data_IF_469845465282
#
_entry.id   IF_469845465282
#
_cell.length_a   1.000
_cell.length_b   1.000
_cell.length_c   1.000
_cell.angle_alpha   90.00
_cell.angle_beta   90.00
_cell.angle_gamma   90.00
#
_symmetry.space_group_name_H-M   'P 1'
#
loop_
_entity.id
_entity.type
_entity.pdbx_description
1 polymer ?
#
# COMPACT_ATOMS: atom_id res chain seq x y z
N UNK A 1 -8.95 -6.55 23.57
CA UNK A 1 -8.95 -6.76 22.14
C UNK A 1 -8.87 -5.27 21.48
N UNK A 2 -8.04 -4.97 20.86
CA UNK A 2 -8.03 -3.63 20.20
C UNK A 2 -7.75 -3.97 18.79
N UNK A 3 -7.88 -3.60 17.95
CA UNK A 3 -8.52 -3.34 16.32
C UNK A 3 -7.58 -2.25 15.50
N UNK A 4 -6.43 -2.32 14.85
CA UNK A 4 -5.74 -1.70 14.58
C UNK A 4 -5.97 -1.25 12.81
N UNK A 5 -6.04 -0.51 12.02
CA UNK A 5 -6.45 -0.68 10.90
C UNK A 5 -4.71 0.30 10.56
N UNK A 6 -3.80 -0.25 9.83
CA UNK A 6 -1.97 -0.02 9.33
C UNK A 6 -1.92 0.15 7.78
N UNK A 7 -1.94 1.05 7.11
CA UNK A 7 -1.57 1.33 5.94
C UNK A 7 -0.68 2.31 5.67
N UNK A 8 -0.16 1.70 4.23
CA UNK A 8 0.66 2.82 3.26
C UNK A 8 0.46 3.19 2.22
N UNK A 9 -0.41 4.26 2.03
CA UNK A 9 -1.59 5.30 1.36
C UNK A 9 -0.99 6.48 0.83
N UNK A 10 0.16 6.23 -0.19
CA UNK A 10 1.06 7.76 -0.57
C UNK A 10 -0.29 8.86 -1.17
N UNK A 11 -1.45 7.89 -2.18
CA UNK A 11 -2.09 8.43 -3.08
C UNK A 11 -3.59 8.16 -2.32
N UNK A 12 -3.66 7.89 -1.07
CA UNK A 12 -5.19 8.02 -0.84
C UNK A 12 -5.36 6.26 -1.32
N UNK A 13 -5.47 5.37 -2.37
CA UNK A 13 -5.95 4.46 -2.88
C UNK A 13 -6.22 3.49 -2.02
N UNK A 14 -4.78 3.14 -1.20
CA UNK A 14 -4.83 2.33 -0.35
C UNK A 14 -5.53 2.32 0.89
N UNK A 15 -5.70 3.52 1.28
CA UNK A 15 -6.40 3.72 2.81
C UNK A 15 -7.75 3.73 2.37
N UNK A 16 -8.21 4.39 1.69
CA UNK A 16 -9.54 3.77 0.98
C UNK A 16 -10.07 2.46 0.77
N UNK A 17 -9.37 1.64 0.60
CA UNK A 17 -9.59 0.58 0.65
C UNK A 17 -9.34 -0.04 1.90
N UNK A 18 -8.50 0.13 2.67
CA UNK A 18 -8.52 -0.21 4.08
C UNK A 18 -9.69 0.21 4.90
N UNK A 19 -10.07 1.37 4.77
CA UNK A 19 -11.07 1.55 5.42
C UNK A 19 -12.92 1.29 4.96
N UNK A 20 -12.51 0.57 4.05
CA UNK A 20 -13.83 0.00 3.65
C UNK A 20 -13.79 -1.25 4.68
N UNK A 21 -12.49 -1.95 4.16
CA UNK A 21 -12.30 -2.93 4.59
C UNK A 21 -12.52 -3.28 6.86
N UNK A 22 -12.00 -2.11 7.21
CA UNK A 22 -12.01 -2.13 8.40
C UNK A 22 -13.69 -1.95 9.08
N UNK A 23 -14.37 -0.86 7.83
CA UNK A 23 -15.72 -0.69 8.73
C UNK A 23 -16.43 -2.30 8.42
N UNK A 24 -16.14 -2.81 7.51
CA UNK A 24 -16.68 -4.16 7.42
C UNK A 24 -16.37 -5.15 8.54
N UNK A 25 -15.03 -5.48 8.95
CA UNK A 25 -15.31 -5.80 10.52
C UNK A 25 -15.57 -5.22 11.55
N UNK A 26 -16.38 -4.52 11.67
CA UNK A 26 -17.57 -3.72 12.49
C UNK A 26 -17.24 -3.68 14.17
N UNK A 27 -15.24 -2.98 14.24
CA UNK A 27 -14.85 -3.32 15.01
C UNK A 27 -14.28 -1.72 15.18
N UNK A 28 -13.86 -0.88 16.17
CA UNK A 28 -13.21 0.40 16.02
C UNK A 28 -12.11 0.41 16.05
N UNK A 29 -11.36 0.77 15.02
CA UNK A 29 -10.03 0.58 14.59
C UNK A 29 -9.45 1.74 15.04
N UNK A 30 -8.21 1.85 15.42
CA UNK A 30 -6.63 2.66 15.70
C UNK A 30 -6.05 2.83 15.25
N UNK A 31 -6.32 4.14 13.87
CA UNK A 31 -5.53 4.12 12.47
C UNK A 31 -3.88 4.62 12.88
N UNK A 32 -3.35 3.95 11.95
CA UNK A 32 -1.86 3.87 11.89
C UNK A 32 -1.19 4.66 10.12
N UNK A 33 -1.09 5.73 10.00
CA UNK A 33 -0.91 5.78 8.83
C UNK A 33 0.74 6.01 8.78
N UNK A 34 1.50 4.76 7.92
CA UNK A 34 2.57 4.89 7.99
C UNK A 34 3.33 5.63 7.01
N UNK A 35 2.63 6.44 6.76
CA UNK A 35 3.24 7.98 5.86
C UNK A 35 3.33 9.11 6.72
N UNK A 36 2.18 9.41 7.83
CA UNK A 36 1.80 10.62 8.43
C UNK A 36 2.56 10.32 9.78
N UNK A 37 2.40 8.98 10.24
CA UNK A 37 3.27 9.14 11.67
C UNK A 37 3.87 7.49 11.96
N UNK A 38 4.17 7.43 11.26
CA UNK A 38 5.49 6.22 10.70
C UNK A 38 5.90 5.59 12.57
N UNK A 39 6.13 6.20 13.42
CA UNK A 39 6.70 6.77 14.88
C UNK A 39 5.35 5.73 15.77
N UNK A 40 4.35 5.83 15.11
CA UNK A 40 3.28 5.10 16.07
C UNK A 40 3.53 4.15 16.18
N UNK A 41 3.63 3.44 14.97
CA UNK A 41 3.48 1.68 14.41
C UNK A 41 4.88 1.17 15.75
N UNK A 42 5.92 1.93 15.95
CA UNK A 42 7.00 1.33 16.92
C UNK A 42 6.81 1.35 18.55
N UNK A 43 5.61 2.71 18.22
CA UNK A 43 5.02 2.67 19.89
C UNK A 43 4.32 1.56 20.49
N UNK A 44 3.28 0.93 19.55
CA UNK A 44 2.67 -0.07 19.72
C UNK A 44 2.75 -1.41 20.16
N UNK A 45 2.59 -1.49 21.86
CA UNK A 45 2.97 -3.15 21.79
C UNK A 45 1.40 -3.89 21.43
N UNK A 46 1.71 -4.83 20.58
CA UNK A 46 0.74 -5.97 19.73
C UNK A 46 0.97 -6.76 20.65
N UNK A 47 -0.33 -7.11 21.23
CA UNK A 47 -0.43 -8.71 21.83
C UNK A 47 -1.45 -9.60 21.33
N UNK A 48 -1.45 -10.97 22.02
CA UNK A 48 -1.94 -11.56 20.82
C UNK A 48 -3.42 -11.94 20.73
N UNK A 49 -4.26 -11.08 21.69
CA UNK A 49 -5.43 -10.70 21.50
C UNK A 49 -5.98 -9.83 21.00
N UNK A 50 -4.86 -9.04 20.02
CA UNK A 50 -5.18 -7.51 19.34
C UNK A 50 -5.28 -8.55 17.66
N UNK A 51 -6.36 -7.40 17.00
CA UNK A 51 -6.27 -8.21 15.44
C UNK A 51 -5.47 -6.52 14.88
N UNK A 52 -5.09 -6.79 13.67
CA UNK A 52 -4.28 -5.73 12.70
C UNK A 52 -4.91 -6.22 11.67
N UNK A 53 -4.98 -4.93 10.93
CA UNK A 53 -5.68 -5.23 9.10
C UNK A 53 -3.92 -4.01 9.12
N UNK A 54 -3.32 -4.85 7.59
CA UNK A 54 -2.16 -4.56 7.15
C UNK A 54 -2.57 -4.00 5.56
N UNK A 55 -2.95 -2.91 5.53
CA UNK A 55 -2.83 -2.66 3.78
C UNK A 55 -1.87 -2.13 2.89
N UNK A 56 -1.29 -2.43 1.77
CA UNK A 56 -0.08 -1.84 1.33
C UNK A 56 -0.40 -1.90 0.01
N UNK A 57 0.15 -0.99 -1.10
CA UNK A 57 0.24 -0.84 -2.46
C UNK A 57 0.75 -2.14 -2.91
N UNK A 58 0.95 -2.47 -4.07
CA UNK A 58 1.97 -3.55 -4.71
C UNK A 58 2.66 -2.47 -6.19
N UNK A 59 4.00 -2.63 -5.78
CA UNK A 59 4.72 -1.86 -6.47
C UNK A 59 5.99 -2.85 -7.52
N UNK A 60 5.02 -2.57 -8.78
CA UNK A 60 5.83 -3.79 -9.67
C UNK A 60 5.95 -5.02 -8.83
N UNK A 61 4.51 -5.48 -8.31
CA UNK A 61 4.57 -6.52 -7.66
C UNK A 61 4.90 -7.46 -6.44
N UNK A 62 5.48 -6.15 -5.80
CA UNK A 62 6.41 -6.20 -4.43
C UNK A 62 5.57 -5.44 -3.81
N UNK A 63 5.83 -5.48 -2.30
CA UNK A 63 5.47 -4.57 -1.13
C UNK A 63 6.54 -3.34 -1.76
N UNK A 64 6.33 -2.13 -0.91
CA UNK A 64 7.15 -0.88 -0.84
C UNK A 64 8.10 -1.41 0.17
N UNK A 65 9.43 -1.08 -0.21
CA UNK A 65 10.82 -1.72 0.28
C UNK A 65 10.29 -0.66 2.19
N UNK A 66 10.45 0.22 2.06
CA UNK A 66 10.28 1.20 3.31
C UNK A 66 8.84 0.40 4.42
N UNK A 67 8.26 -0.15 3.43
CA UNK A 67 7.40 -0.80 4.64
C UNK A 67 7.54 -1.89 5.09
N UNK A 68 8.21 -2.68 4.07
CA UNK A 68 9.46 -3.86 5.13
C UNK A 68 10.42 -3.64 6.12
N UNK A 69 11.20 -2.21 5.52
CA UNK A 69 12.29 -2.12 6.86
C UNK A 69 11.06 -1.29 8.08
N UNK A 70 9.66 -0.79 7.91
CA UNK A 70 9.11 -0.65 8.98
C UNK A 70 8.99 -1.66 10.01
N UNK A 71 8.15 -2.69 9.19
CA UNK A 71 7.80 -3.84 9.91
C UNK A 71 8.60 -4.63 10.33
N UNK A 72 10.12 -4.91 9.54
CA UNK A 72 11.32 -5.63 10.86
C UNK A 72 11.45 -5.14 12.07
N UNK A 73 11.42 -3.91 11.90
CA UNK A 73 11.45 -3.50 13.32
C UNK A 73 10.38 -3.76 14.57
N UNK A 74 9.48 -3.89 14.21
CA UNK A 74 8.14 -4.22 14.80
C UNK A 74 8.44 -5.66 15.42
N UNK A 75 7.89 -6.27 16.52
CA UNK A 75 7.45 -7.43 17.30
C UNK A 75 6.33 -7.45 18.02
N UNK A 76 5.95 -8.35 17.17
CA UNK A 76 4.61 -8.91 17.78
C UNK A 76 3.92 -10.22 18.38
N UNK A 77 3.44 -10.12 19.24
CA UNK A 77 3.46 -11.39 20.43
C UNK A 77 2.32 -12.57 19.61
N UNK A 78 2.20 -13.46 18.28
CA UNK A 78 1.26 -14.03 17.97
C UNK A 78 0.05 -12.47 17.87
N UNK A 79 0.02 -11.93 17.44
CA UNK A 79 -1.29 -10.53 17.02
C UNK A 79 -1.64 -11.00 16.16
N UNK A 80 -3.12 -11.28 16.13
CA UNK A 80 -3.77 -11.56 14.28
C UNK A 80 -3.80 -10.47 13.60
N UNK A 81 -3.43 -10.94 12.02
CA UNK A 81 -3.52 -10.15 10.98
C UNK A 81 -4.07 -10.66 10.00
N UNK A 82 -4.72 -9.70 9.30
CA UNK A 82 -5.52 -9.72 7.83
C UNK A 82 -4.80 -8.60 6.85
N UNK A 83 -4.70 -8.93 6.25
CA UNK A 83 -3.79 -8.15 4.45
C UNK A 83 -4.40 -8.11 3.68
N UNK A 84 -3.64 -7.00 3.56
CA UNK A 84 -4.21 -5.81 2.14
C UNK A 84 -3.43 -5.91 0.81
N UNK A 85 -3.39 -6.88 -0.28
CA UNK A 85 -3.03 -5.93 -1.33
C UNK A 85 -3.38 -5.19 -2.41
N UNK A 86 -2.95 -3.91 -2.15
CA UNK A 86 -3.79 -3.03 -3.08
C UNK A 86 -2.98 -2.36 -3.95
N UNK A 87 -3.52 -2.48 -5.69
CA UNK A 87 -3.57 -2.47 -6.85
C UNK A 87 -3.57 -2.05 -7.96
N UNK A 88 -3.41 -1.57 -8.78
CA UNK A 88 -3.92 -0.45 -10.23
C UNK A 88 -4.30 -1.24 -11.42
N UNK A 89 -5.04 -2.30 -11.07
CA UNK A 89 -5.72 -3.03 -12.04
C UNK A 89 -4.62 -3.89 -12.88
N UNK A 90 -3.49 -4.06 -12.95
CA UNK A 90 -2.80 -4.70 -13.42
C UNK A 90 -2.57 -6.71 -12.47
N UNK A 91 -1.77 -6.48 -11.61
CA UNK A 91 -1.90 -7.81 -10.84
C UNK A 91 -1.08 -6.97 -9.44
N UNK A 92 -0.78 -8.42 -8.46
CA UNK A 92 -0.07 -8.19 -7.44
C UNK A 92 1.07 -8.86 -7.27
N UNK A 93 1.54 -9.92 -8.15
CA UNK A 93 2.55 -10.86 -8.41
C UNK A 93 2.88 -11.26 -6.81
N UNK A 94 4.10 -11.47 -6.25
CA UNK A 94 4.30 -11.37 -4.69
C UNK A 94 3.98 -10.96 -3.62
N UNK A 95 3.05 -9.37 -4.00
CA UNK A 95 3.05 -8.79 -3.07
C UNK A 95 2.36 -8.84 -1.70
N UNK A 96 1.21 -9.97 -2.07
CA UNK A 96 0.45 -10.41 -0.64
C UNK A 96 1.69 -11.45 0.07
N UNK A 97 2.34 -12.37 -0.76
CA UNK A 97 3.03 -13.60 0.01
C UNK A 97 3.71 -12.86 0.69
N UNK A 98 4.83 -12.30 -0.16
CA UNK A 98 5.69 -10.86 0.66
C UNK A 98 5.10 -10.40 1.81
N UNK A 99 4.52 -10.07 1.99
CA UNK A 99 3.69 -9.37 3.28
C UNK A 99 3.40 -10.05 4.03
N UNK A 100 2.95 -11.49 4.05
CA UNK A 100 2.72 -12.58 4.89
C UNK A 100 4.48 -12.92 5.54
N UNK A 101 5.27 -12.68 4.80
CA UNK A 101 6.55 -13.23 5.31
C UNK A 101 6.89 -12.21 6.26
N UNK A 102 6.98 -10.92 5.78
CA UNK A 102 7.25 -10.13 6.39
C UNK A 102 6.51 -9.94 7.78
N UNK A 103 5.29 -9.95 8.07
CA UNK A 103 4.84 -9.95 9.34
C UNK A 103 4.77 -10.82 10.10
N UNK A 104 4.72 -12.15 9.41
CA UNK A 104 5.00 -13.39 9.93
C UNK A 104 6.56 -13.54 10.97
N UNK A 105 7.75 -12.58 10.17
CA UNK A 105 9.04 -12.72 10.88
C UNK A 105 9.36 -11.32 11.78
N UNK A 106 7.64 -10.99 11.90
CA UNK A 106 7.59 -10.33 12.55
C UNK A 106 7.11 -10.11 14.13
N UNK A 107 6.60 -11.55 13.88
CA UNK A 107 5.66 -12.67 15.09
C UNK A 107 4.25 -12.27 15.42
N UNK A 108 3.57 -11.52 13.78
CA UNK A 108 2.25 -11.88 13.39
C UNK A 108 2.00 -13.07 13.28
N UNK A 109 0.50 -13.52 13.25
CA UNK A 109 -0.33 -14.41 12.81
C UNK A 109 -0.96 -14.24 11.25
N UNK A 110 -0.65 -14.36 10.30
CA UNK A 110 -1.49 -14.00 9.05
C UNK A 110 -2.65 -15.20 9.13
N UNK A 111 -4.03 -14.89 9.17
CA UNK A 111 -5.28 -15.28 9.61
C UNK A 111 -6.40 -15.58 7.83
N UNK A 112 -6.00 -14.12 7.05
CA UNK A 112 -6.45 -13.99 6.08
C UNK A 112 -5.78 -12.79 5.33
N UNK A 113 -6.31 -13.26 3.52
CA UNK A 113 -5.95 -11.65 2.73
C UNK A 113 -6.74 -11.72 1.75
N UNK A 114 -6.39 -10.30 1.06
CA UNK A 114 -7.71 -9.94 0.36
C UNK A 114 -6.14 -9.17 -1.23
N UNK A 115 -6.59 -9.42 -2.21
CA UNK A 115 -6.62 -8.38 -3.17
C UNK A 115 -7.40 -7.98 -3.34
N UNK A 116 -7.20 -6.38 -3.48
CA UNK A 116 -8.02 -5.69 -3.91
C UNK A 116 -7.86 -4.52 -4.92
N UNK A 117 -8.24 -3.60 -5.41
CA UNK A 117 -8.09 -3.14 -6.71
C UNK A 117 -8.42 -1.41 -6.67
N UNK A 118 -7.57 -0.65 -6.65
CA UNK A 118 -7.58 0.59 -6.35
C UNK A 118 -7.29 1.38 -8.36
N UNK A 119 -7.49 2.46 -8.20
CA UNK A 119 -6.98 3.43 -9.06
C UNK A 119 -5.46 3.61 -9.51
N UNK A 120 -5.05 3.19 -10.91
CA UNK A 120 -3.65 3.43 -10.59
C UNK A 120 -2.94 4.59 -10.10
N UNK A 121 -1.98 4.71 -9.60
CA UNK A 121 -1.85 6.10 -8.72
C UNK A 121 -0.59 6.98 -9.76
N UNK A 122 -0.23 6.12 -10.69
CA UNK A 122 0.65 6.58 -12.10
C UNK A 122 -0.12 7.13 -13.43
N UNK A 123 -0.88 6.22 -13.58
CA UNK A 123 -1.79 5.81 -14.80
C UNK A 123 -3.21 5.89 -14.78
N UNK A 124 -3.46 7.07 -13.90
CA UNK A 124 -5.57 7.03 -13.80
C UNK A 124 -6.21 6.45 -14.80
N UNK A 125 -6.15 6.34 -16.13
CA UNK A 125 -6.89 5.81 -16.85
C UNK A 125 -6.81 3.86 -16.76
N UNK A 126 -6.11 3.18 -16.10
CA UNK A 126 -6.16 1.91 -14.87
C UNK A 126 -6.98 2.23 -13.73
N UNK A 127 -8.10 1.46 -14.26
CA UNK A 127 -8.84 1.37 -12.68
C UNK A 127 -9.53 2.61 -12.34
N UNK A 128 -9.85 3.53 -13.48
CA UNK A 128 -10.42 4.93 -12.89
C UNK A 128 -11.52 4.68 -12.01
N UNK A 129 -11.64 5.37 -10.92
CA UNK A 129 -12.96 5.70 -9.87
C UNK A 129 -12.58 4.80 -8.74
N UNK A 130 -11.84 3.31 -8.59
CA UNK A 130 -11.63 2.17 -8.15
C UNK A 130 -11.11 2.61 -6.78
N UNK A 131 -11.43 1.94 -5.75
CA UNK A 131 -12.69 1.63 -5.12
C UNK A 131 -14.05 1.77 -5.99
N UNK A 132 -14.92 1.47 -6.91
CA UNK A 132 -16.36 1.90 -6.71
C UNK A 132 -16.83 1.27 -5.99
N UNK A 133 -18.93 1.41 -6.08
CA UNK A 133 -20.00 0.76 -5.62
C UNK A 133 -19.46 -0.80 -5.24
N UNK A 134 -19.38 -1.78 -6.26
CA UNK A 134 -19.41 -3.04 -6.38
C UNK A 134 -17.94 -3.22 -5.57
N UNK A 135 -16.70 -2.39 -5.57
CA UNK A 135 -15.76 -3.03 -4.96
C UNK A 135 -16.45 -2.99 -3.47
N UNK A 136 -16.72 -1.31 -3.14
CA UNK A 136 -16.89 -1.22 -1.38
C UNK A 136 -17.77 -2.58 -0.93
N UNK A 137 -19.23 -3.11 -2.17
CA UNK A 137 -19.73 -4.21 -1.64
C UNK A 137 -18.87 -5.55 -1.25
N UNK A 138 -18.61 -5.48 -2.85
CA UNK A 138 -17.52 -7.20 -2.26
C UNK A 138 -16.39 -7.09 -1.07
N UNK A 139 -15.56 -5.46 -0.55
CA UNK A 139 -14.93 -5.51 0.23
C UNK A 139 -15.35 -6.14 1.50
N UNK A 140 -16.21 -4.94 2.04
CA UNK A 140 -17.54 -5.09 2.94
C UNK A 140 -18.07 -6.87 3.47
N UNK A 141 -18.25 -7.70 2.35
CA UNK A 141 -18.60 -8.76 2.19
C UNK A 141 -17.34 -10.22 2.55
N UNK A 142 -16.31 -9.66 1.93
CA UNK A 142 -14.94 -10.08 2.08
C UNK A 142 -14.16 -10.16 4.07
N UNK A 143 -14.60 -8.54 4.70
CA UNK A 143 -14.37 -8.41 5.88
C UNK A 143 -15.44 -9.13 6.92
N UNK A 144 -16.58 -9.44 6.43
CA UNK A 144 -17.86 -9.96 7.51
C UNK A 144 -17.39 -11.76 7.72
N UNK A 145 -16.75 -11.87 6.22
CA UNK A 145 -16.54 -13.48 5.70
C UNK A 145 -15.23 -13.89 6.99
N UNK A 146 -14.38 -12.58 7.10
CA UNK A 146 -12.94 -13.02 8.12
C UNK A 146 -13.22 -12.73 8.94
N UNK A 147 -14.01 -12.36 9.77
CA UNK A 147 -14.52 -12.01 10.90
C UNK A 147 -15.67 -13.11 11.68
N UNK A 148 -16.49 -14.09 10.45
CA UNK A 148 -16.61 -15.07 10.98
C UNK A 148 -15.91 -16.56 10.90
N UNK A 149 -14.74 -16.61 10.58
CA UNK A 149 -13.91 -17.61 10.28
C UNK A 149 -12.42 -17.02 10.98
N UNK A 150 -12.92 -15.76 12.06
CA UNK A 150 -11.14 -15.52 12.91
C UNK A 150 -10.28 -16.14 13.38
N UNK A 151 -11.31 -17.60 13.73
CA UNK A 151 -10.84 -18.32 14.71
C UNK A 151 -10.29 -19.46 14.11
N UNK A 152 -10.36 -20.26 12.73
CA UNK A 152 -10.26 -21.09 12.14
C UNK A 152 -8.53 -21.30 11.95
N UNK A 153 -7.51 -22.59 12.48
CA UNK A 153 -6.81 -22.53 11.82
C UNK A 153 -6.39 -23.04 11.03
N UNK A 154 -5.86 -21.99 9.68
CA UNK A 154 -5.73 -22.25 8.36
C UNK A 154 -4.29 -22.50 7.58
N UNK A 155 -3.33 -23.24 7.16
CA UNK A 155 -2.82 -22.33 6.12
C UNK A 155 -2.95 -22.20 5.19
N UNK A 156 -2.81 -20.08 5.15
CA UNK A 156 -2.91 -19.55 3.75
C UNK A 156 -2.23 -19.83 2.97
N UNK A 157 -2.78 -19.94 1.24
CA UNK A 157 -1.66 -20.37 0.44
C UNK A 157 -1.85 -18.98 -0.54
N UNK A 158 -1.19 -18.04 -0.07
CA UNK A 158 -0.95 -16.82 -1.27
C UNK A 158 -0.69 -16.82 -2.58
N UNK A 159 -1.12 -16.54 -3.64
CA UNK A 159 -0.30 -15.99 -4.89
C UNK A 159 1.01 -15.58 -5.21
N UNK A 160 2.01 -16.14 -5.52
CA UNK A 160 3.58 -15.61 -5.65
C UNK A 160 4.62 -16.45 -6.11
N UNK A 161 5.70 -16.20 -5.96
CA UNK A 161 6.93 -17.52 -5.52
C UNK A 161 8.24 -16.80 -5.05
N UNK A 162 8.95 -17.91 -4.75
CA UNK A 162 10.34 -17.49 -3.93
C UNK A 162 11.24 -18.52 -4.86
N UNK A 163 12.42 -17.69 -5.15
CA UNK A 163 12.42 -16.34 -4.96
C UNK A 163 11.51 -15.43 -5.13
N UNK A 164 11.18 -14.12 -4.53
CA UNK A 164 10.44 -13.07 -5.42
C UNK A 164 10.69 -12.74 -6.70
N UNK A 165 9.72 -11.91 -7.37
CA UNK A 165 10.55 -11.32 -8.59
C UNK A 165 11.32 -9.92 -8.71
N UNK A 166 12.47 -9.79 -9.02
CA UNK A 166 13.09 -8.69 -9.16
C UNK A 166 12.60 -7.49 -9.30
N UNK A 167 12.25 -6.41 -8.19
CA UNK A 167 11.72 -5.28 -8.53
C UNK A 167 12.75 -4.41 -9.37
N UNK A 168 12.84 -4.18 -10.57
CA UNK A 168 13.59 -3.54 -11.84
C UNK A 168 13.30 -1.63 -11.13
N UNK A 169 12.38 -1.28 -10.53
CA UNK A 169 12.06 0.24 -10.22
C UNK A 169 10.87 0.74 -10.84
N UNK A 170 10.78 1.80 -11.09
CA UNK A 170 9.80 2.81 -11.93
C UNK A 170 10.80 3.73 -12.37
N UNK A 171 10.49 3.72 -13.35
CA UNK A 171 12.08 5.18 -14.30
C UNK A 171 10.99 6.48 -14.31
N UNK A 172 9.53 7.02 -13.29
CA UNK A 172 8.95 7.75 -13.22
C UNK A 172 9.16 8.58 -11.87
N UNK A 173 10.43 9.55 -12.00
CA UNK A 173 10.96 9.76 -11.14
C UNK A 173 10.58 11.48 -10.62
N UNK A 174 9.37 11.65 -9.81
CA UNK A 174 8.76 13.08 -9.87
C UNK A 174 9.77 13.85 -9.20
N UNK A 175 10.07 15.26 -10.59
CA UNK A 175 10.84 16.56 -9.87
C UNK A 175 9.71 17.72 -9.84
N UNK A 176 10.82 18.73 -9.20
CA UNK A 176 9.93 20.08 -9.47
C UNK A 176 10.38 21.05 -10.75
N UNK A 177 9.35 21.93 -10.84
CA UNK A 177 9.13 22.41 -11.94
C UNK A 177 9.10 24.08 -11.03
N UNK A 178 9.18 25.17 -12.38
CA UNK A 178 8.95 26.68 -11.90
C UNK A 178 8.53 27.53 -10.54
N UNK A 179 7.17 26.47 -10.41
CA UNK A 179 6.27 26.53 -9.57
C UNK A 179 6.74 26.28 -8.01
N UNK A 180 7.75 25.92 -8.18
CA UNK A 180 7.87 25.47 -6.52
C UNK A 180 8.47 26.33 -5.61
N UNK A 181 7.80 26.81 -4.70
CA UNK A 181 7.92 28.09 -3.71
C UNK A 181 9.69 27.15 -2.39
N UNK A 182 9.93 25.94 -2.70
CA UNK A 182 10.93 25.39 -1.60
C UNK A 182 10.23 25.42 -0.16
N UNK A 183 9.06 24.93 -0.36
CA UNK A 183 8.35 24.89 0.87
C UNK A 183 8.70 23.82 1.96
N UNK A 184 9.19 22.85 1.41
CA UNK A 184 10.07 21.72 2.66
C UNK A 184 9.09 20.57 2.27
N UNK A 185 7.55 20.72 2.36
CA UNK A 185 7.03 19.86 2.86
C UNK A 185 6.65 18.34 2.26
N UNK A 186 7.29 18.58 0.54
CA UNK A 186 7.25 17.38 -0.21
C UNK A 186 8.96 16.81 0.51
N UNK A 187 9.78 17.07 1.06
CA UNK A 187 10.66 16.45 1.99
C UNK A 187 10.71 15.62 3.24
N UNK A 188 9.88 16.66 3.94
CA UNK A 188 9.16 16.21 5.42
C UNK A 188 8.45 14.77 5.22
N UNK A 189 7.63 14.86 4.09
CA UNK A 189 6.57 13.65 4.15
C UNK A 189 7.05 12.65 3.05
N UNK A 190 8.35 12.81 2.97
CA UNK A 190 9.29 12.00 1.31
C UNK A 190 9.31 10.32 2.64
N UNK A 191 8.27 9.25 2.42
CA UNK A 191 8.41 8.24 3.02
C UNK A 191 9.99 7.46 3.12
N UNK A 192 10.95 8.07 1.90
CA UNK A 192 11.20 7.25 1.33
C UNK A 192 13.23 8.40 1.23
N UNK A 193 12.50 9.18 2.25
CA UNK A 193 14.11 10.37 2.13
C UNK A 193 14.65 10.52 0.78
N UNK A 194 14.03 10.63 -0.06
CA UNK A 194 14.71 10.51 -1.76
C UNK A 194 14.55 12.53 -2.14
N UNK A 195 13.81 13.38 -0.95
CA UNK A 195 14.03 14.46 -1.38
C UNK A 195 14.67 15.73 -0.55
N UNK A 196 15.77 15.86 -1.12
CA UNK A 196 16.78 16.58 0.09
C UNK A 196 15.98 18.28 0.95
N UNK A 197 16.40 17.99 2.06
CA UNK A 197 16.16 19.54 2.39
C UNK A 197 16.70 20.68 1.84
N UNK A 198 17.73 20.39 1.86
CA UNK A 198 18.48 22.02 1.42
C UNK A 198 18.45 22.33 -0.15
N UNK A 199 17.73 21.12 -0.76
CA UNK A 199 17.17 21.27 -2.28
C UNK A 199 15.81 20.51 -2.19
N UNK A 200 14.76 20.89 -1.97
CA UNK A 200 13.55 20.33 -2.42
C UNK A 200 13.38 20.53 -4.14
N UNK A 201 13.53 20.81 -5.29
CA UNK A 201 13.27 20.85 -6.44
C UNK A 201 14.02 19.42 -6.81
N UNK A 202 14.92 18.90 -6.17
CA UNK A 202 15.49 17.53 -6.47
C UNK A 202 15.24 16.53 -6.20
N UNK A 203 15.21 15.44 -6.82
CA UNK A 203 14.78 14.02 -6.57
C UNK A 203 16.10 12.68 -6.22
N UNK A 204 16.06 12.49 -5.29
CA UNK A 204 17.43 11.31 -5.27
C UNK A 204 16.82 10.09 -6.15
N UNK A 205 16.97 9.76 -7.39
CA UNK A 205 16.61 8.80 -8.09
C UNK A 205 16.60 7.27 -7.53
N UNK A 206 17.61 7.21 -7.07
CA UNK A 206 17.84 5.71 -6.59
C UNK A 206 17.22 5.57 -5.14
N UNK A 207 17.17 6.74 -4.17
CA UNK A 207 16.19 6.57 -3.10
C UNK A 207 14.79 6.41 -3.33
N UNK A 208 14.06 7.47 -4.40
CA UNK A 208 12.63 7.28 -4.90
C UNK A 208 11.73 6.10 -5.14
N UNK A 209 10.98 5.91 -4.47
CA UNK A 209 10.26 4.51 -4.77
C UNK A 209 9.28 4.81 -5.80
N UNK A 210 8.99 5.93 -6.37
CA UNK A 210 8.21 6.49 -6.79
C UNK A 210 6.52 6.39 -6.40
N UNK A 211 6.63 6.57 -5.30
CA UNK A 211 5.40 6.98 -4.59
C UNK A 211 4.24 7.67 -4.87
N UNK A 212 4.58 8.71 -5.31
CA UNK A 212 3.86 9.76 -6.19
C UNK A 212 2.93 10.72 -4.87
N UNK A 213 3.78 10.60 -3.35
CA UNK A 213 3.38 11.23 -2.47
C UNK A 213 3.50 12.43 -2.49
N UNK A 214 4.79 13.24 -2.96
CA UNK A 214 5.04 14.28 -2.93
C UNK A 214 4.55 15.33 -4.20
N UNK A 215 3.98 14.49 -5.16
CA UNK A 215 3.04 15.16 -5.94
C UNK A 215 1.75 15.40 -5.57
N UNK A 216 1.30 13.74 -4.64
CA UNK A 216 -0.27 14.11 -3.88
C UNK A 216 -0.43 15.73 -3.31
N UNK A 217 0.63 15.95 -2.02
CA UNK A 217 0.77 16.46 -0.82
C UNK A 217 1.18 18.26 -1.43
N UNK A 218 1.68 18.32 -2.98
CA UNK A 218 2.31 19.35 -3.19
C UNK A 218 1.01 20.47 -3.33
N UNK A 219 0.82 21.59 -2.23
CA UNK A 219 -0.15 22.46 -2.36
C UNK A 219 -0.12 23.65 -3.61
N UNK A 220 1.41 24.33 -4.39
CA UNK A 220 1.37 24.58 -5.32
C UNK A 220 0.92 23.70 -6.77
N UNK A 221 1.30 22.55 -6.72
CA UNK A 221 0.97 21.42 -7.93
C UNK A 221 2.56 21.35 -8.42
N UNK A 222 3.26 21.97 -7.72
CA UNK A 222 4.97 21.98 -8.77
C UNK A 222 5.38 20.62 -8.84
N UNK A 223 5.36 19.64 -8.38
CA UNK A 223 6.23 18.22 -8.09
C UNK A 223 5.30 17.16 -9.59
N UNK A 224 5.99 17.21 -10.47
CA UNK A 224 5.50 16.41 -11.74
C UNK A 224 6.39 15.32 -12.18
N UNK A 225 5.76 14.63 -13.17
CA UNK A 225 6.81 13.49 -13.93
C UNK A 225 6.41 13.49 -14.87
N UNK A 226 7.57 12.88 -16.05
CA UNK A 226 7.48 13.00 -17.38
C UNK A 226 6.47 12.91 -18.00
N UNK A 227 5.05 13.17 -18.64
CA UNK A 227 4.39 13.02 -19.07
C UNK A 227 4.24 11.91 -20.47
N UNK A 228 5.49 12.16 -20.93
CA UNK A 228 5.44 11.67 -22.51
C UNK A 228 6.10 10.47 -21.75
N UNK A 229 7.10 10.08 -21.02
CA UNK A 229 7.44 8.64 -20.08
C UNK A 229 6.52 7.91 -19.86
N UNK A 230 5.03 8.32 -19.06
CA UNK A 230 4.28 8.20 -18.55
C UNK A 230 3.01 7.52 -19.53
N UNK A 231 2.83 8.28 -20.52
CA UNK A 231 1.95 7.84 -21.73
C UNK A 231 2.99 6.60 -22.32
N UNK A 232 3.84 6.43 -23.08
CA UNK A 232 4.81 5.52 -23.23
C UNK A 232 4.91 4.09 -22.66
N UNK A 233 4.40 4.60 -21.25
CA UNK A 233 4.40 3.25 -19.86
C UNK A 233 3.08 2.48 -20.28
N UNK A 234 1.96 3.81 -19.89
CA UNK A 234 0.65 3.16 -20.34
C UNK A 234 0.25 2.57 -21.78
N UNK A 235 0.97 3.05 -22.67
CA UNK A 235 0.81 2.02 -23.87
C UNK A 235 1.19 0.90 -24.10
N UNK A 236 2.56 0.35 -22.87
CA UNK A 236 2.77 -1.21 -23.03
C UNK A 236 2.40 -1.62 -22.09
N UNK A 237 1.21 -1.05 -20.81
CA UNK A 237 1.00 -1.21 -19.79
C UNK A 237 -0.87 -2.01 -20.31
N UNK A 238 -1.11 -1.02 -20.98
CA UNK A 238 -2.76 -1.40 -22.16
C UNK A 238 -3.01 -2.90 -22.01
N UNK A 239 -2.78 -3.74 -22.88
CA UNK A 239 -2.93 -4.71 -22.94
C UNK A 239 -3.26 -5.47 -21.27
N UNK A 240 -2.53 -5.21 -20.64
CA UNK A 240 -2.52 -6.09 -18.94
C UNK A 240 -4.06 -5.42 -18.19
N UNK A 241 -3.76 -4.06 -18.08
CA UNK A 241 -4.86 -3.15 -17.30
C UNK A 241 -5.86 -2.77 -17.95
N UNK A 242 -6.00 -2.59 -19.24
CA UNK A 242 -7.53 -2.55 -19.85
C UNK A 242 -8.61 -3.33 -19.12
N UNK A 243 -8.79 -4.24 -19.15
CA UNK A 243 -9.92 -5.45 -18.63
C UNK A 243 -10.38 -4.75 -17.24
N UNK A 244 -11.44 -5.11 -16.26
CA UNK A 244 -11.53 -5.05 -14.94
C UNK A 244 -11.02 -6.11 -14.21
N UNK A 245 -9.56 -5.81 -13.63
CA UNK A 245 -9.78 -6.83 -12.66
C UNK A 245 -10.89 -6.49 -11.23
N UNK A 246 -10.94 -8.12 -10.48
CA UNK A 246 -11.66 -8.78 -9.51
C UNK A 246 -11.02 -8.47 -8.47
N UNK A 247 -11.72 -8.04 -6.94
CA UNK A 247 -10.80 -8.10 -6.13
C UNK A 247 -11.21 -9.80 -5.40
N UNK A 248 -10.37 -10.32 -4.71
CA UNK A 248 -10.63 -11.72 -3.88
C UNK A 248 -9.71 -11.94 -2.77
N UNK A 249 -10.43 -12.43 -2.57
CA UNK A 249 -9.91 -13.05 -0.97
C UNK A 249 -9.88 -14.73 -0.55
N UNK A 250 -8.95 -14.40 0.28
CA UNK A 250 -8.21 -15.82 1.03
C UNK A 250 -8.19 -15.92 2.19
N UNK A 251 -8.80 -17.29 2.25
CA UNK A 251 -9.19 -17.81 3.96
C UNK A 251 -8.12 -19.30 4.20
#
# INVERSE_FOLDING_TARGET
MRFYNIFFSPTGGTEKVADIVAKGTKLDAEEIDLIKEPDKLMKVKFEKKDLCLVAVPSYGGRIPSVVTDMFRKVKADGTKAILVAVFGNRMIDDTLLELQDVLEASGFVCIAGMEAVAEHSLMHQFGTGRPDQQDEKELLEFAAKIMQNSEAQRTLAFPGNRPYREYGGVPLKPVANGKCTSCGLCTKECPAGAIPLDNPKMTDKDKCISCMHCVAVCPKKARNYSKLVSFIAGLKMKKVCSSRKENKLYL
#
